data_IF_732321596398
#
_entry.id   IF_732321596398
#
_cell.length_a   1.000
_cell.length_b   1.000
_cell.length_c   1.000
_cell.angle_alpha   90.00
_cell.angle_beta   90.00
_cell.angle_gamma   90.00
#
_symmetry.space_group_name_H-M   'P 1'
#
loop_
_entity.id
_entity.type
_entity.pdbx_description
1 polymer ?
#
# COMPACT_ATOMS: atom_id res chain seq x y z
N UNK A 1 -21.31 43.83 -69.82
CA UNK A 1 -21.11 43.96 -68.16
C UNK A 1 -21.27 42.72 -67.08
N UNK A 2 -20.11 42.22 -66.80
CA UNK A 2 -20.36 41.87 -65.40
C UNK A 2 -21.37 40.87 -64.44
N UNK A 3 -20.54 39.55 -65.16
CA UNK A 3 -21.09 38.05 -64.06
C UNK A 3 -20.72 38.21 -62.73
N UNK A 4 -22.20 37.43 -62.56
CA UNK A 4 -21.95 36.90 -61.00
C UNK A 4 -22.63 35.62 -60.69
N UNK A 5 -21.77 34.64 -60.97
CA UNK A 5 -21.75 33.28 -60.17
C UNK A 5 -21.98 32.96 -58.79
N UNK A 6 -22.94 31.88 -58.36
CA UNK A 6 -22.95 31.47 -56.86
C UNK A 6 -21.77 30.79 -56.13
N UNK A 7 -21.06 31.46 -55.64
CA UNK A 7 -19.52 30.52 -55.02
C UNK A 7 -20.36 29.32 -53.61
N UNK A 8 -20.52 28.18 -54.26
CA UNK A 8 -20.25 27.53 -52.57
C UNK A 8 -19.23 27.35 -51.65
N UNK A 9 -19.45 28.35 -50.20
CA UNK A 9 -18.87 27.48 -49.28
C UNK A 9 -18.30 26.41 -48.78
N UNK A 10 -17.41 25.40 -49.27
CA UNK A 10 -16.68 24.75 -48.75
C UNK A 10 -15.97 24.50 -47.52
N UNK A 11 -16.13 25.04 -46.33
CA UNK A 11 -15.52 25.12 -44.89
C UNK A 11 -15.15 23.96 -44.40
N UNK A 12 -13.74 23.34 -44.57
CA UNK A 12 -13.32 22.59 -44.03
C UNK A 12 -13.08 22.60 -42.39
N UNK A 13 -13.32 22.33 -41.65
CA UNK A 13 -13.24 21.51 -39.98
C UNK A 13 -11.76 20.76 -39.98
N UNK A 14 -10.55 21.63 -40.27
CA UNK A 14 -9.74 20.97 -39.69
C UNK A 14 -9.65 20.85 -37.83
N UNK A 15 -10.18 19.78 -37.40
CA UNK A 15 -9.61 19.74 -35.92
C UNK A 15 -8.26 19.06 -36.36
N UNK A 16 -7.57 20.33 -35.82
CA UNK A 16 -6.14 19.81 -34.87
C UNK A 16 -6.05 19.39 -33.66
N UNK A 17 -6.18 17.72 -33.79
CA UNK A 17 -5.73 16.93 -32.74
C UNK A 17 -4.62 17.82 -32.02
N UNK A 18 -4.35 18.18 -31.19
CA UNK A 18 -3.12 19.50 -30.12
C UNK A 18 -2.77 17.81 -29.88
N UNK A 19 -0.92 17.60 -29.47
CA UNK A 19 -0.57 16.99 -28.96
C UNK A 19 -0.93 17.17 -27.36
N UNK A 20 -1.32 16.53 -26.19
CA UNK A 20 -0.91 16.90 -25.02
C UNK A 20 0.49 16.63 -24.83
N UNK A 21 1.01 17.56 -24.13
CA UNK A 21 2.32 17.80 -24.10
C UNK A 21 2.68 17.51 -22.52
N UNK A 22 2.89 16.13 -22.02
CA UNK A 22 3.24 15.34 -20.83
C UNK A 22 4.54 16.69 -20.46
N UNK A 23 4.25 17.14 -18.98
CA UNK A 23 5.39 18.10 -18.31
C UNK A 23 6.69 17.08 -18.49
N UNK A 24 7.54 18.20 -18.82
CA UNK A 24 9.16 17.36 -18.79
C UNK A 24 9.68 17.49 -17.12
N UNK A 25 8.97 16.63 -16.57
CA UNK A 25 9.68 16.85 -14.94
C UNK A 25 9.15 15.31 -14.18
N UNK A 26 10.18 15.43 -12.97
CA UNK A 26 9.52 14.46 -12.38
C UNK A 26 8.15 14.90 -11.62
N UNK A 27 6.93 14.03 -11.06
CA UNK A 27 5.93 14.52 -10.69
C UNK A 27 6.31 15.11 -9.28
N UNK A 28 5.27 16.27 -8.65
CA UNK A 28 5.72 16.51 -7.40
C UNK A 28 5.27 15.74 -6.36
N UNK A 29 5.82 15.56 -5.17
CA UNK A 29 5.44 14.28 -4.48
C UNK A 29 4.07 14.86 -4.22
N UNK A 30 3.34 15.66 -4.12
CA UNK A 30 2.24 15.50 -4.11
C UNK A 30 1.07 15.48 -5.07
N UNK A 31 1.74 15.19 -6.36
CA UNK A 31 0.95 14.23 -7.67
C UNK A 31 0.62 12.86 -7.40
N UNK A 32 1.34 12.29 -6.32
CA UNK A 32 1.28 10.99 -6.53
C UNK A 32 0.27 10.75 -5.32
N UNK A 33 -0.37 11.78 -4.50
CA UNK A 33 -1.97 11.46 -3.51
C UNK A 33 -1.26 10.19 -3.02
N UNK A 34 -2.29 9.46 -2.39
CA UNK A 34 -1.50 7.96 -0.95
C UNK A 34 -0.90 7.19 -1.68
N UNK A 35 0.28 7.79 -3.17
CA UNK A 35 1.01 6.40 -3.36
C UNK A 35 2.26 7.38 -2.96
N UNK A 36 2.40 8.84 -2.58
CA UNK A 36 3.84 9.42 -2.16
C UNK A 36 4.67 8.52 -1.30
N UNK A 37 5.71 8.13 -1.47
CA UNK A 37 6.63 7.60 -0.64
C UNK A 37 6.54 8.61 0.89
N UNK A 38 6.91 8.15 1.88
CA UNK A 38 7.02 8.78 3.26
C UNK A 38 8.50 9.48 3.27
N UNK A 39 8.95 10.44 3.35
CA UNK A 39 9.32 11.28 3.92
C UNK A 39 9.74 12.41 5.29
N UNK A 40 10.26 12.13 6.01
CA UNK A 40 10.39 12.91 7.58
C UNK A 40 10.25 14.29 6.72
N UNK A 41 9.44 15.03 7.30
CA UNK A 41 8.87 16.95 6.97
C UNK A 41 10.12 17.75 7.50
N UNK A 42 10.72 17.31 8.98
CA UNK A 42 11.38 18.37 9.29
C UNK A 42 12.85 17.25 10.16
N UNK A 43 13.62 18.26 10.89
CA UNK A 43 14.76 17.28 11.04
C UNK A 43 14.07 16.54 12.37
N UNK A 44 14.63 16.01 13.08
CA UNK A 44 14.49 15.53 14.17
C UNK A 44 14.97 16.59 15.58
N UNK A 45 16.31 16.98 15.25
CA UNK A 45 17.17 18.26 16.23
C UNK A 45 16.14 19.63 16.11
N UNK A 46 14.80 19.63 15.18
CA UNK A 46 13.69 20.96 15.37
C UNK A 46 12.49 20.34 15.99
N UNK A 47 12.45 19.54 16.46
CA UNK A 47 11.72 19.11 16.97
C UNK A 47 11.42 19.88 18.94
N UNK A 48 10.57 20.26 18.64
CA UNK A 48 10.36 20.91 20.89
C UNK A 48 10.02 19.90 21.80
N UNK A 49 11.12 20.62 22.75
CA UNK A 49 12.07 19.85 24.00
C UNK A 49 10.44 20.17 24.60
N UNK A 50 10.72 18.69 25.45
CA UNK A 50 9.47 18.90 27.05
C UNK A 50 9.91 20.11 28.09
N UNK A 51 9.17 20.47 28.60
CA UNK A 51 9.36 21.53 29.09
C UNK A 51 10.01 21.05 30.54
N UNK A 52 10.65 22.09 30.83
CA UNK A 52 11.22 21.61 32.48
C UNK A 52 10.77 21.24 33.31
N UNK A 53 11.64 19.83 33.57
CA UNK A 53 10.47 19.73 34.90
C UNK A 53 9.82 18.37 34.17
N UNK A 54 9.35 18.55 32.95
CA UNK A 54 8.79 17.18 32.54
C UNK A 54 9.48 16.38 31.56
N UNK A 55 8.83 14.86 31.69
CA UNK A 55 9.65 13.61 30.82
C UNK A 55 7.95 12.71 30.18
N UNK A 56 8.67 12.46 28.98
CA UNK A 56 8.02 11.43 28.46
C UNK A 56 8.01 10.01 29.24
N UNK A 57 6.50 9.70 29.46
CA UNK A 57 6.02 8.91 30.34
C UNK A 57 5.21 7.70 29.60
N UNK A 58 4.84 7.94 28.19
CA UNK A 58 4.20 7.03 27.51
C UNK A 58 4.35 7.74 26.36
N UNK A 59 4.14 6.83 24.70
CA UNK A 59 4.18 7.27 23.71
C UNK A 59 3.16 6.76 23.13
N UNK A 60 2.34 7.12 21.77
CA UNK A 60 1.55 5.64 21.15
C UNK A 60 1.85 6.23 19.46
N UNK A 61 1.77 5.13 18.69
CA UNK A 61 2.19 5.68 17.28
C UNK A 61 0.63 4.45 16.41
N UNK A 62 0.23 5.51 15.81
CA UNK A 62 -0.67 4.63 14.17
C UNK A 62 -0.23 4.96 13.18
N UNK A 63 0.43 4.24 12.47
CA UNK A 63 1.05 3.90 11.23
C UNK A 63 0.12 3.23 10.24
N UNK A 64 0.07 3.93 9.11
CA UNK A 64 -0.58 3.21 7.80
C UNK A 64 0.72 1.68 7.56
N UNK A 65 0.42 1.05 7.18
CA UNK A 65 1.88 0.58 6.04
C UNK A 65 2.57 1.25 5.57
N UNK A 66 4.01 1.02 5.19
CA UNK A 66 4.84 1.54 4.28
C UNK A 66 5.09 1.38 3.08
N UNK A 67 5.47 1.65 2.29
CA UNK A 67 5.30 1.32 0.31
C UNK A 67 5.00 -0.14 -0.05
N UNK A 68 4.17 0.38 -0.75
CA UNK A 68 3.98 -1.61 -1.61
C UNK A 68 4.08 -1.64 -2.77
N UNK A 69 4.13 -2.81 -3.66
CA UNK A 69 3.90 -2.81 -5.07
C UNK A 69 1.90 -2.87 -5.33
N UNK A 70 1.84 -2.62 -6.85
CA UNK A 70 -0.20 -2.48 -6.63
C UNK A 70 -0.37 -3.56 -6.20
N UNK A 71 -2.13 -3.37 -6.01
CA UNK A 71 -2.84 -4.55 -5.39
C UNK A 71 -2.94 -5.97 -6.13
N UNK A 72 -2.82 -5.33 -7.84
CA UNK A 72 -2.94 -6.53 -8.62
C UNK A 72 -2.26 -6.07 -9.56
N UNK A 73 -2.31 -6.79 -11.15
CA UNK A 73 -1.62 -6.72 -12.39
C UNK A 73 -2.83 -6.06 -13.33
N UNK A 74 -3.99 -5.91 -13.03
CA UNK A 74 -5.00 -5.37 -14.01
C UNK A 74 -5.16 -4.12 -14.31
N UNK A 75 -4.55 -3.15 -13.52
CA UNK A 75 -4.25 -2.09 -14.39
C UNK A 75 -2.99 -2.08 -15.54
N UNK A 76 -1.94 -3.04 -15.51
CA UNK A 76 -0.96 -3.12 -16.25
C UNK A 76 -1.43 -3.79 -17.31
N UNK A 77 -2.56 -4.84 -17.07
CA UNK A 77 -2.86 -5.45 -18.33
C UNK A 77 -4.01 -4.72 -19.07
N UNK A 78 -4.53 -3.75 -18.75
CA UNK A 78 -5.46 -3.01 -19.24
C UNK A 78 -5.05 -1.99 -19.85
N UNK A 79 -3.68 -1.55 -20.04
CA UNK A 79 -2.47 -0.51 -20.47
C UNK A 79 -2.11 -1.31 -21.49
N UNK A 80 -1.69 -2.58 -21.35
CA UNK A 80 -0.66 -3.59 -22.39
C UNK A 80 -1.95 -4.11 -23.46
N UNK A 81 -2.84 -4.38 -22.94
CA UNK A 81 -4.25 -4.31 -24.14
C UNK A 81 -4.59 -3.15 -24.94
N UNK A 82 -4.62 -2.36 -24.52
CA UNK A 82 -4.64 -1.09 -25.13
C UNK A 82 -3.43 -0.27 -26.45
N UNK A 83 -1.67 -0.93 -25.79
CA UNK A 83 -0.96 -0.73 -26.29
C UNK A 83 -0.71 -1.94 -27.31
N UNK A 84 -1.41 -3.04 -27.47
CA UNK A 84 -1.21 -4.06 -28.20
C UNK A 84 -2.48 -3.43 -29.65
N UNK A 85 -3.28 -3.14 -29.05
CA UNK A 85 -4.57 -2.76 -30.22
C UNK A 85 -3.95 -1.59 -30.91
N UNK A 86 -2.89 -0.40 -30.31
CA UNK A 86 -2.11 0.42 -30.65
C UNK A 86 -1.01 -0.16 -31.81
N UNK A 87 -0.38 -1.32 -31.49
CA UNK A 87 0.79 -1.96 -32.08
C UNK A 87 -0.55 -2.04 -33.46
N UNK A 88 -1.26 -3.09 -33.65
CA UNK A 88 -1.88 -3.72 -34.59
C UNK A 88 -2.43 -3.12 -35.78
N UNK A 89 -2.93 -1.73 -35.19
CA UNK A 89 -3.41 -0.71 -36.41
C UNK A 89 -2.22 0.36 -37.15
N UNK A 90 -0.79 0.16 -36.60
CA UNK A 90 0.05 1.00 -36.98
C UNK A 90 0.32 2.22 -36.06
N UNK A 91 -0.25 2.82 -35.12
CA UNK A 91 -0.23 3.79 -34.14
C UNK A 91 0.63 3.80 -33.11
N UNK A 92 1.53 3.09 -33.07
CA UNK A 92 2.50 3.33 -31.91
C UNK A 92 3.33 4.61 -32.48
N UNK A 93 3.40 5.38 -31.81
CA UNK A 93 4.67 6.52 -31.74
C UNK A 93 6.51 5.45 -31.28
N UNK A 94 7.10 6.64 -31.57
CA UNK A 94 8.31 5.95 -31.03
C UNK A 94 8.84 5.74 -29.99
N UNK A 95 8.27 6.33 -28.46
CA UNK A 95 7.81 6.25 -27.44
C UNK A 95 6.95 5.42 -27.29
N UNK A 96 5.76 5.03 -27.86
CA UNK A 96 5.03 4.05 -27.81
C UNK A 96 5.38 2.84 -27.61
N UNK A 97 6.83 2.43 -29.02
CA UNK A 97 6.76 1.36 -28.85
C UNK A 97 8.33 0.87 -27.66
N UNK A 98 8.51 1.96 -27.08
CA UNK A 98 9.17 1.99 -25.64
C UNK A 98 8.24 1.31 -24.56
N UNK A 99 7.07 1.94 -24.45
CA UNK A 99 6.40 2.03 -23.35
C UNK A 99 5.95 0.29 -22.89
N UNK A 100 5.24 -0.38 -23.67
CA UNK A 100 5.07 -1.76 -23.81
C UNK A 100 5.97 -2.19 -23.26
N UNK A 101 6.73 -2.59 -23.40
CA UNK A 101 7.91 -3.31 -22.76
C UNK A 101 8.56 -3.00 -21.39
N UNK A 102 8.30 -1.42 -21.42
CA UNK A 102 8.28 -0.76 -19.95
C UNK A 102 7.49 -0.90 -18.81
N UNK A 103 6.12 -1.59 -19.50
CA UNK A 103 5.10 -1.49 -18.52
C UNK A 103 4.84 -3.26 -18.22
N UNK A 104 5.41 -4.04 -18.89
CA UNK A 104 5.80 -5.75 -18.83
C UNK A 104 6.87 -5.30 -17.90
N UNK A 105 8.01 -4.95 -17.93
CA UNK A 105 9.34 -5.25 -16.72
C UNK A 105 8.50 -4.79 -15.66
N UNK A 106 7.78 -3.60 -15.26
CA UNK A 106 7.39 -2.89 -13.91
C UNK A 106 6.87 -3.98 -13.26
N UNK A 107 5.49 -4.62 -14.27
CA UNK A 107 4.75 -5.77 -13.17
C UNK A 107 5.14 -6.79 -13.17
N UNK A 108 6.18 -7.40 -14.03
CA UNK A 108 7.07 -8.42 -13.77
C UNK A 108 7.84 -8.16 -12.11
N UNK A 109 8.73 -6.46 -11.97
CA UNK A 109 8.83 -6.30 -10.80
C UNK A 109 8.09 -6.53 -9.60
N UNK A 110 6.59 -6.13 -9.84
CA UNK A 110 5.59 -5.92 -8.45
C UNK A 110 5.30 -7.21 -8.38
N UNK A 111 5.12 -7.97 -9.35
CA UNK A 111 5.38 -9.55 -9.11
C UNK A 111 6.47 -10.43 -8.35
N UNK A 112 7.27 -10.24 -8.24
CA UNK A 112 8.73 -10.45 -7.65
C UNK A 112 8.42 -10.10 -6.41
N UNK A 113 7.54 -8.89 -6.06
CA UNK A 113 7.90 -8.86 -4.46
C UNK A 113 6.71 -9.40 -4.18
N UNK A 114 5.32 -9.68 -4.97
CA UNK A 114 3.87 -10.02 -4.90
C UNK A 114 3.54 -8.73 -4.57
N UNK A 115 2.17 -9.06 -5.42
CA UNK A 115 1.68 -7.86 -5.32
C UNK A 115 0.61 -7.94 -4.09
N UNK A 116 0.33 -6.53 -3.48
CA UNK A 116 0.01 -5.99 -2.36
C UNK A 116 0.98 -6.21 -1.24
N UNK A 117 2.26 -6.55 -1.18
CA UNK A 117 2.70 -6.41 -0.49
C UNK A 117 3.70 -5.69 -0.13
N UNK A 118 4.70 -5.52 0.85
CA UNK A 118 5.46 -4.74 1.61
C UNK A 118 6.82 -4.33 0.64
N UNK A 119 6.99 -3.20 -0.31
CA UNK A 119 8.49 -2.91 -0.91
C UNK A 119 9.38 -3.40 0.06
N UNK A 120 10.61 -3.06 -0.82
CA UNK A 120 12.28 -3.11 0.30
C UNK A 120 11.95 -1.40 0.78
N UNK A 121 11.31 -0.45 -0.28
CA UNK A 121 11.05 0.86 0.20
C UNK A 121 10.13 0.75 1.63
N UNK A 122 9.21 0.34 1.39
CA UNK A 122 8.51 0.15 2.76
C UNK A 122 9.06 -0.14 3.88
N UNK A 123 9.53 -1.49 3.60
CA UNK A 123 10.41 -2.12 4.97
C UNK A 123 11.64 -0.57 5.41
N UNK A 124 11.81 -0.10 4.44
CA UNK A 124 13.13 0.86 5.00
C UNK A 124 12.23 2.16 5.68
N UNK A 125 11.22 2.91 5.29
CA UNK A 125 10.41 3.52 5.63
C UNK A 125 9.70 3.34 7.20
N UNK A 126 9.32 1.92 7.66
CA UNK A 126 9.10 1.49 8.63
C UNK A 126 9.82 1.25 10.01
N UNK A 127 11.49 0.92 9.67
CA UNK A 127 13.04 1.23 10.59
C UNK A 127 13.17 2.31 10.43
N UNK A 128 13.17 3.18 9.99
CA UNK A 128 14.01 4.40 9.89
C UNK A 128 12.55 5.27 10.68
N UNK A 129 11.25 4.88 10.79
CA UNK A 129 10.45 5.95 11.71
C UNK A 129 10.43 5.07 12.85
N UNK A 130 11.04 4.21 12.75
CA UNK A 130 11.22 3.57 14.40
C UNK A 130 12.47 4.25 15.09
N UNK A 131 13.62 3.83 14.30
CA UNK A 131 14.60 4.87 14.59
C UNK A 131 14.34 5.90 15.24
N UNK A 132 14.10 7.18 14.06
CA UNK A 132 13.73 8.10 15.02
C UNK A 132 12.36 8.67 16.07
N UNK A 133 11.84 7.45 16.22
CA UNK A 133 10.88 7.48 17.52
C UNK A 133 11.42 7.07 18.86
N UNK A 134 12.72 6.09 18.87
CA UNK A 134 13.63 5.90 19.88
C UNK A 134 14.45 7.23 19.88
N UNK A 135 14.85 7.44 18.86
CA UNK A 135 16.13 8.87 19.02
C UNK A 135 15.23 10.13 19.43
N UNK A 136 14.14 9.98 19.59
CA UNK A 136 13.42 11.44 20.11
C UNK A 136 12.93 11.27 21.38
N UNK A 137 12.64 9.54 21.62
CA UNK A 137 12.39 9.37 23.30
C UNK A 137 13.21 8.83 24.12
N UNK A 138 14.68 9.23 24.25
CA UNK A 138 15.69 8.26 24.56
C UNK A 138 15.29 7.26 25.83
N UNK A 139 15.00 8.68 27.16
CA UNK A 139 14.95 8.14 28.35
C UNK A 139 13.36 7.28 28.57
N UNK A 140 12.59 7.69 27.61
CA UNK A 140 11.31 6.64 27.60
C UNK A 140 11.98 4.95 27.17
N UNK A 141 12.27 4.88 26.34
CA UNK A 141 13.12 3.70 26.02
C UNK A 141 14.16 3.11 26.99
N UNK A 142 15.26 3.76 27.53
CA UNK A 142 15.74 3.33 28.48
C UNK A 142 14.98 3.13 29.65
N UNK A 143 13.89 3.85 30.54
CA UNK A 143 12.95 3.23 31.31
C UNK A 143 12.03 2.06 31.13
N UNK A 144 12.38 1.84 29.60
CA UNK A 144 10.75 0.62 29.62
C UNK A 144 11.86 -0.62 29.75
N UNK A 145 13.12 -0.52 29.19
CA UNK A 145 14.48 -1.29 29.21
C UNK A 145 14.67 -1.96 31.04
N UNK A 146 14.63 -0.51 31.06
CA UNK A 146 15.03 -1.13 32.74
C UNK A 146 14.01 -1.64 33.97
N UNK A 147 12.65 -0.80 33.80
CA UNK A 147 11.88 -1.39 34.70
C UNK A 147 11.09 -2.39 33.39
N UNK A 148 11.30 -3.00 32.60
CA UNK A 148 10.89 -4.59 31.78
C UNK A 148 9.27 -4.04 31.59
N UNK A 149 9.20 -2.15 31.26
CA UNK A 149 7.29 -2.22 30.67
C UNK A 149 6.91 -2.77 29.06
N UNK A 150 6.01 -3.46 29.01
CA UNK A 150 5.37 -4.12 27.97
C UNK A 150 5.54 -3.03 26.49
N UNK A 151 5.74 -3.20 25.29
CA UNK A 151 5.35 -2.44 23.88
C UNK A 151 4.15 -3.52 23.70
N UNK A 152 3.15 -2.99 23.32
CA UNK A 152 2.00 -3.41 22.76
C UNK A 152 2.22 -3.02 21.52
N UNK A 153 1.84 -4.53 20.70
CA UNK A 153 1.56 -4.48 19.17
C UNK A 153 0.76 -4.41 18.40
N UNK A 154 -0.27 -3.50 17.81
CA UNK A 154 -1.69 -3.98 17.30
C UNK A 154 -1.98 -3.95 15.54
N UNK A 155 -2.13 -4.84 15.02
CA UNK A 155 -2.27 -4.21 13.33
C UNK A 155 -3.90 -5.02 12.88
N UNK A 156 -4.09 -4.74 12.18
CA UNK A 156 -5.56 -4.77 11.05
C UNK A 156 -5.55 -6.88 11.07
N UNK A 157 -4.45 -7.54 10.80
CA UNK A 157 -4.17 -8.62 10.29
C UNK A 157 -3.82 -8.91 9.13
N UNK A 158 -4.23 -7.46 8.15
CA UNK A 158 -3.69 -7.54 6.86
C UNK A 158 -1.85 -7.86 6.71
N UNK A 159 -1.57 -8.36 5.77
CA UNK A 159 -0.12 -8.93 5.16
C UNK A 159 0.61 -7.80 5.71
N UNK A 160 0.47 -7.09 4.50
CA UNK A 160 1.78 -5.68 4.73
C UNK A 160 1.38 -5.12 5.88
N UNK A 161 0.27 -4.50 6.73
CA UNK A 161 0.31 -4.36 7.59
C UNK A 161 0.73 -5.03 9.14
N UNK A 162 0.95 -6.38 8.99
CA UNK A 162 1.68 -7.32 9.76
C UNK A 162 2.89 -7.02 9.49
N UNK A 163 3.65 -7.22 8.06
CA UNK A 163 5.25 -6.84 7.96
C UNK A 163 5.67 -5.73 8.10
N UNK A 164 4.96 -4.40 8.05
CA UNK A 164 5.15 -3.15 8.65
C UNK A 164 5.26 -2.93 10.07
N UNK A 165 4.39 -3.76 10.91
CA UNK A 165 4.84 -3.70 12.13
C UNK A 165 5.75 -4.70 12.46
N UNK A 166 6.10 -5.69 12.33
CA UNK A 166 7.38 -6.70 12.31
C UNK A 166 9.06 -6.00 12.00
N UNK A 167 8.64 -5.10 10.95
CA UNK A 167 9.63 -4.22 10.60
C UNK A 167 10.15 -2.93 11.93
N UNK A 168 9.00 -2.78 11.79
CA UNK A 168 8.74 -1.28 12.84
C UNK A 168 9.42 -1.74 14.31
N UNK A 169 9.01 -3.01 14.63
CA UNK A 169 9.16 -3.35 16.09
C UNK A 169 10.96 -4.52 16.06
N UNK A 170 10.94 -4.98 14.81
CA UNK A 170 12.46 -5.11 14.42
C UNK A 170 13.30 -3.99 14.49
N UNK A 171 13.32 -3.38 13.95
CA UNK A 171 14.48 -2.04 14.33
C UNK A 171 14.14 -1.86 15.45
N UNK A 172 13.21 -1.27 16.08
CA UNK A 172 13.36 -0.95 17.61
C UNK A 172 14.19 -2.12 18.70
N UNK A 173 13.95 -3.17 18.60
CA UNK A 173 14.95 -4.49 19.08
C UNK A 173 16.18 -4.57 18.74
N UNK A 174 16.66 -3.64 17.24
CA UNK A 174 18.10 -3.93 16.74
C UNK A 174 18.63 -2.66 17.51
N UNK A 175 18.19 -1.69 17.29
CA UNK A 175 18.84 -0.79 17.97
C UNK A 175 19.04 -0.09 19.64
N UNK A 176 17.97 -1.18 20.22
CA UNK A 176 17.89 -1.74 21.46
C UNK A 176 17.36 -3.00 21.72
N UNK A 177 18.52 -3.98 22.05
CA UNK A 177 18.48 -5.27 22.28
C UNK A 177 17.69 -5.70 23.62
N UNK A 178 17.77 -4.89 24.76
CA UNK A 178 17.09 -5.08 25.85
C UNK A 178 15.49 -4.89 25.59
N UNK A 179 14.74 -4.11 24.58
CA UNK A 179 13.27 -4.31 24.25
C UNK A 179 13.05 -5.35 23.59
N UNK A 180 13.68 -6.31 23.15
CA UNK A 180 13.58 -7.66 22.51
C UNK A 180 12.58 -8.29 23.08
N UNK A 181 12.54 -8.82 24.75
CA UNK A 181 11.65 -9.39 25.37
C UNK A 181 10.63 -8.70 25.59
N UNK A 182 10.77 -7.45 25.41
CA UNK A 182 9.38 -6.55 25.94
C UNK A 182 8.74 -6.10 24.88
N UNK A 183 8.78 -6.29 23.47
CA UNK A 183 7.96 -6.11 22.61
C UNK A 183 6.87 -7.58 22.44
N UNK A 184 5.85 -7.23 22.73
CA UNK A 184 4.95 -8.37 22.87
C UNK A 184 4.29 -8.99 21.12
N UNK A 185 3.74 -9.89 20.99
CA UNK A 185 3.44 -10.69 20.22
C UNK A 185 2.32 -9.59 19.62
N UNK A 186 2.65 -9.95 18.00
CA UNK A 186 1.42 -8.28 17.30
C UNK A 186 0.11 -9.09 17.48
N UNK A 187 -0.71 -8.25 18.22
CA UNK A 187 -2.28 -8.87 17.93
C UNK A 187 -2.96 -8.29 17.12
N UNK A 188 -4.09 -8.85 16.73
CA UNK A 188 -5.32 -8.69 16.06
C UNK A 188 -6.45 -7.43 16.35
N UNK A 189 -6.55 -6.50 15.80
CA UNK A 189 -7.55 -5.69 16.14
C UNK A 189 -8.75 -6.20 15.96
N UNK A 190 -9.85 -6.07 17.16
CA UNK A 190 -11.22 -6.91 16.88
C UNK A 190 -12.05 -6.50 15.65
N UNK A 191 -12.07 -5.18 15.48
CA UNK A 191 -12.96 -4.25 14.95
C UNK A 191 -12.43 -4.43 13.66
N UNK A 192 -11.55 -4.73 12.93
CA UNK A 192 -10.81 -5.06 11.37
C UNK A 192 -10.78 -6.32 11.20
N UNK A 193 -11.91 -5.95 9.94
CA UNK A 193 -12.63 -7.06 9.05
C UNK A 193 -13.24 -8.74 9.91
N UNK A 194 -14.44 -8.54 10.46
CA UNK A 194 -15.29 -9.34 11.01
C UNK A 194 -16.17 -9.91 9.50
N UNK A 195 -15.87 -9.35 8.51
CA UNK A 195 -17.41 -9.11 7.31
C UNK A 195 -16.89 -10.59 6.41
N UNK A 196 -15.77 -10.86 6.76
CA UNK A 196 -16.60 -12.21 5.70
C UNK A 196 -15.94 -13.94 6.12
N UNK A 197 -16.56 -13.78 7.74
CA UNK A 197 -16.70 -14.99 7.92
C UNK A 197 -17.90 -15.49 8.10
N UNK A 198 -18.87 -15.65 6.91
CA UNK A 198 -19.77 -16.53 6.54
C UNK A 198 -19.83 -17.52 7.72
N UNK A 199 -21.08 -17.01 8.53
CA UNK A 199 -21.31 -18.38 9.60
C UNK A 199 -22.02 -19.60 8.87
N UNK A 200 -21.35 -20.55 8.23
CA UNK A 200 -22.02 -21.64 8.23
C UNK A 200 -22.62 -22.43 8.94
N UNK A 201 -23.94 -21.79 9.18
CA UNK A 201 -25.28 -22.73 9.95
C UNK A 201 -24.96 -24.29 9.78
N UNK A 202 -24.30 -24.76 10.27
CA UNK A 202 -24.65 -26.49 10.21
C UNK A 202 -26.26 -26.58 10.50
N UNK A 203 -26.75 -26.82 9.48
CA UNK A 203 -28.27 -27.65 9.47
C UNK A 203 -27.87 -28.88 9.93
N UNK A 204 -28.14 -29.48 11.48
CA UNK A 204 -28.35 -30.62 11.58
C UNK A 204 -29.66 -31.37 11.11
N UNK A 205 -29.43 -31.95 10.05
CA UNK A 205 -30.70 -32.62 9.75
C UNK A 205 -31.13 -33.89 10.80
N UNK A 206 -31.92 -33.68 11.70
CA UNK A 206 -32.29 -34.69 12.55
C UNK A 206 -33.14 -36.17 11.70
N UNK A 207 -32.60 -36.81 11.68
CA UNK A 207 -32.93 -38.28 11.06
C UNK A 207 -33.47 -38.93 12.22
N UNK A 208 -35.03 -39.61 11.97
CA UNK A 208 -35.63 -40.37 12.41
C UNK A 208 -35.43 -41.55 12.57
N UNK A 209 -35.31 -42.32 13.34
CA UNK A 209 -35.13 -43.88 12.82
C UNK A 209 -36.50 -44.82 12.82
N UNK A 210 -36.64 -45.11 11.43
CA UNK A 210 -37.39 -46.04 11.02
C UNK A 210 -37.44 -47.42 11.18
N UNK A 211 -37.68 -48.45 12.30
CA UNK A 211 -37.61 -49.23 13.08
C UNK A 211 -38.39 -50.27 11.81
N UNK A 212 -37.86 -51.12 11.34
CA UNK A 212 -38.09 -52.36 10.54
C UNK A 212 -38.26 -53.59 11.03
N UNK A 213 -39.25 -53.82 11.76
CA UNK A 213 -39.45 -55.58 12.15
C UNK A 213 -39.73 -56.36 11.36
N UNK A 214 -38.68 -57.12 10.75
CA UNK A 214 -39.17 -58.17 10.15
C UNK A 214 -39.88 -59.60 10.85
N UNK A 215 -40.40 -60.23 10.31
CA UNK A 215 -41.08 -61.34 11.10
C UNK A 215 -41.26 -62.20 10.24
N UNK A 216 -40.63 -63.24 10.24
CA UNK A 216 -40.71 -64.31 9.61
C UNK A 216 -40.72 -65.65 10.61
N UNK A 217 -42.12 -66.21 10.22
CA UNK A 217 -42.43 -67.88 11.24
C UNK A 217 -43.15 -68.03 12.26
#
# INVERSE_FOLDING_TARGET
MRRLTPVLALGALLLTALPAHAAAGPAHRESYGTKAPYEPEQSAHTYQWPPAGYTAVFTENVSRHGSRSATGGEDGDLILGLWDKAQEEGQLTGRGGEFGPTVRALMAAMEKVGYGNLSGRGRQEMRDTATRMQQRLPALFARIADRGEKIDVVSSGQGRAVDSASEYTGALAFADPALRPLIGATRRTRTCCTSTRRRAVRRTATTLPTTSASRTR
#
